data_IF_853634501243
#
_entry.id   IF_853634501243
#
_cell.length_a   1.000
_cell.length_b   1.000
_cell.length_c   1.000
_cell.angle_alpha   90.00
_cell.angle_beta   90.00
_cell.angle_gamma   90.00
#
_symmetry.space_group_name_H-M   'P 1'
#
loop_
_entity.id
_entity.type
_entity.pdbx_description
1 polymer ?
#
# COMPACT_ATOMS: atom_id res chain seq x y z
N UNK A 1 4.66 2.65 33.22
CA UNK A 1 4.75 0.83 33.01
C UNK A 1 3.63 0.21 31.77
N UNK A 2 4.32 -0.65 30.44
CA UNK A 2 3.09 -0.54 29.88
C UNK A 2 2.35 -1.78 30.67
N UNK A 3 0.49 -1.52 30.03
CA UNK A 3 0.26 -2.57 30.25
C UNK A 3 -0.66 -3.24 29.27
N UNK A 4 -0.81 -2.94 28.09
CA UNK A 4 -1.10 -3.51 27.13
C UNK A 4 -0.66 -2.69 25.26
N UNK A 5 -0.46 -3.77 24.82
CA UNK A 5 0.01 -3.12 23.17
C UNK A 5 -1.02 -3.70 22.34
N UNK A 6 -1.84 -2.47 21.55
CA UNK A 6 -2.67 -2.83 19.80
C UNK A 6 -1.72 -3.00 18.91
N UNK A 7 -1.90 -3.69 18.19
CA UNK A 7 -1.70 -3.58 16.75
C UNK A 7 -2.84 -3.61 15.47
N UNK A 8 -3.03 -2.88 14.85
CA UNK A 8 -4.16 -2.86 14.15
C UNK A 8 -3.52 -2.93 12.26
N UNK A 9 -3.41 -4.11 11.36
CA UNK A 9 -2.83 -3.78 10.54
C UNK A 9 -4.31 -3.80 9.16
N UNK A 10 -3.68 -3.38 8.39
CA UNK A 10 -4.72 -3.59 7.01
C UNK A 10 -3.79 -3.94 6.11
N UNK A 11 -4.51 -4.28 5.06
CA UNK A 11 -3.68 -5.22 3.76
C UNK A 11 -5.14 -4.82 2.38
N UNK A 12 -4.52 -3.78 2.10
CA UNK A 12 -5.50 -3.80 0.51
C UNK A 12 -4.59 -4.28 -0.71
N UNK A 13 -6.08 -5.05 -0.82
CA UNK A 13 -6.19 -6.57 -2.09
C UNK A 13 -6.91 -5.87 -2.59
N UNK A 14 -6.13 -5.05 -4.19
CA UNK A 14 -7.29 -4.31 -5.27
C UNK A 14 -7.77 -3.36 -4.48
N UNK A 15 -8.77 -2.93 -4.91
CA UNK A 15 -9.90 -1.62 -4.63
C UNK A 15 -11.00 -2.11 -3.56
N UNK A 16 -11.29 -2.93 -3.69
CA UNK A 16 -12.32 -4.21 -3.02
C UNK A 16 -12.37 -4.98 -1.88
N UNK A 17 -11.28 -5.11 -1.70
CA UNK A 17 -10.62 -6.34 -0.81
C UNK A 17 -9.72 -5.98 0.01
N UNK A 18 -10.02 -6.00 1.41
CA UNK A 18 -9.68 -5.15 1.95
C UNK A 18 -9.45 -5.93 3.86
N UNK A 19 -8.33 -6.50 3.72
CA UNK A 19 -7.99 -7.49 5.23
C UNK A 19 -7.35 -6.42 6.38
N UNK A 20 -8.35 -6.71 7.69
CA UNK A 20 -8.30 -5.94 8.71
C UNK A 20 -7.52 -6.89 10.09
N UNK A 21 -6.70 -6.52 10.41
CA UNK A 21 -6.36 -7.38 11.82
C UNK A 21 -6.05 -6.36 12.31
N UNK A 22 -6.76 -7.12 13.88
CA UNK A 22 -6.37 -6.63 15.16
C UNK A 22 -5.65 -7.08 16.07
N UNK A 23 -4.71 -7.24 16.64
CA UNK A 23 -3.69 -7.72 17.64
C UNK A 23 -3.75 -7.38 18.53
N UNK A 24 -4.11 -7.79 20.11
CA UNK A 24 -4.08 -7.13 21.71
C UNK A 24 -3.37 -7.84 22.52
N UNK A 25 -2.18 -7.50 22.68
CA UNK A 25 -1.52 -8.14 23.93
C UNK A 25 -1.49 -7.05 25.52
N UNK A 26 -2.75 -7.34 26.07
CA UNK A 26 -2.75 -7.32 27.55
C UNK A 26 -2.05 -7.97 28.75
N UNK A 27 -0.65 -7.18 29.35
CA UNK A 27 -0.02 -7.53 30.07
C UNK A 27 -0.25 -8.23 31.76
N UNK A 28 -1.52 -7.33 32.09
CA UNK A 28 -2.14 -7.17 33.40
C UNK A 28 -2.89 -8.62 33.46
N UNK A 29 -3.24 -9.30 32.29
CA UNK A 29 -3.76 -10.37 32.25
C UNK A 29 -3.15 -11.59 31.49
N UNK A 30 -1.59 -11.36 31.19
CA UNK A 30 -0.87 -12.39 30.41
C UNK A 30 -1.85 -12.47 29.16
N UNK A 31 -2.45 -12.21 28.42
CA UNK A 31 -3.30 -12.88 27.43
C UNK A 31 -3.02 -11.89 26.37
N UNK A 32 -2.97 -12.56 24.76
CA UNK A 32 -2.93 -12.19 23.49
C UNK A 32 -4.49 -12.29 23.05
N UNK A 33 -5.22 -11.41 22.78
CA UNK A 33 -6.36 -11.26 21.83
C UNK A 33 -5.92 -10.83 20.42
N UNK A 34 -7.10 -12.17 19.03
CA UNK A 34 -6.46 -12.11 17.54
C UNK A 34 -7.97 -11.50 17.22
N UNK A 35 -8.48 -10.57 16.52
CA UNK A 35 -9.30 -10.49 15.74
C UNK A 35 -8.81 -10.43 14.13
N UNK A 36 -9.39 -10.99 13.78
CA UNK A 36 -8.80 -11.28 11.93
C UNK A 36 -10.02 -10.97 11.49
N UNK A 37 -10.40 -9.36 10.88
CA UNK A 37 -12.05 -9.74 9.86
C UNK A 37 -11.42 -8.95 8.87
N UNK A 38 -12.29 -9.73 7.69
CA UNK A 38 -12.18 -9.13 6.34
C UNK A 38 -13.29 -8.45 6.05
N UNK A 39 -13.62 -6.96 5.21
CA UNK A 39 -14.35 -6.52 4.52
C UNK A 39 -14.59 -6.52 3.05
N UNK A 40 -15.21 -7.91 2.56
CA UNK A 40 -14.97 -7.65 1.04
C UNK A 40 -16.22 -9.51 1.06
N UNK A 41 -16.17 -9.66 -0.10
CA UNK A 41 -17.27 -11.02 -0.20
C UNK A 41 -16.29 -11.73 -1.81
N UNK A 42 -15.96 -12.42 -0.82
CA UNK A 42 -14.34 -13.16 -1.45
C UNK A 42 -14.32 -14.13 -2.66
N UNK A 43 -16.33 -14.34 -2.68
CA UNK A 43 -16.66 -14.88 -4.20
C UNK A 43 -16.19 -13.68 -5.64
N UNK A 44 -16.21 -12.45 -5.44
CA UNK A 44 -16.66 -11.40 -6.36
C UNK A 44 -14.83 -11.22 -6.81
N UNK A 45 -13.90 -11.40 -5.85
CA UNK A 45 -12.41 -11.22 -6.16
C UNK A 45 -12.06 -12.17 -6.99
N UNK A 46 -12.29 -13.25 -7.26
CA UNK A 46 -11.72 -14.36 -7.74
C UNK A 46 -12.69 -14.55 -9.36
N UNK A 47 -13.96 -13.79 -9.27
CA UNK A 47 -15.00 -13.58 -10.47
C UNK A 47 -14.10 -12.21 -11.62
N UNK A 48 -14.15 -11.15 -10.92
CA UNK A 48 -13.72 -9.56 -11.47
C UNK A 48 -12.12 -9.45 -11.81
N UNK A 49 -11.16 -10.03 -11.34
CA UNK A 49 -9.78 -10.21 -11.97
C UNK A 49 -9.38 -11.15 -12.45
N UNK A 50 -9.71 -11.86 -13.73
CA UNK A 50 -8.97 -12.97 -14.70
C UNK A 50 -7.51 -12.83 -15.23
N UNK A 51 -6.93 -11.78 -14.42
CA UNK A 51 -5.83 -10.98 -15.33
C UNK A 51 -4.91 -10.65 -14.39
N UNK A 52 -5.04 -10.77 -12.87
CA UNK A 52 -3.88 -10.54 -12.52
C UNK A 52 -3.50 -12.02 -12.02
N UNK A 53 -1.81 -10.70 -11.21
CA UNK A 53 -0.83 -12.65 -10.85
C UNK A 53 -1.82 -13.16 -9.74
N UNK A 54 -1.78 -14.42 -9.86
CA UNK A 54 -2.40 -15.66 -8.87
C UNK A 54 -1.51 -14.88 -7.54
N UNK A 55 -0.24 -14.41 -7.47
CA UNK A 55 0.48 -13.65 -6.19
C UNK A 55 -0.62 -13.55 -5.23
N UNK A 56 -1.70 -12.45 -5.20
CA UNK A 56 -3.08 -11.80 -4.15
C UNK A 56 -3.64 -13.23 -4.15
N UNK A 57 -3.76 -14.25 -4.69
CA UNK A 57 -4.89 -15.16 -4.60
C UNK A 57 -4.22 -15.70 -3.20
N UNK A 58 -2.93 -16.11 -3.37
CA UNK A 58 -2.48 -17.20 -2.77
C UNK A 58 -1.94 -16.73 -1.07
N UNK A 59 -1.73 -14.82 -1.18
CA UNK A 59 -1.42 -14.34 0.13
C UNK A 59 -2.96 -14.08 1.09
N UNK A 60 -4.10 -14.33 0.00
CA UNK A 60 -5.44 -13.83 0.28
C UNK A 60 -6.08 -14.71 0.69
N UNK A 61 -5.85 -15.95 0.40
CA UNK A 61 -6.11 -17.28 0.55
C UNK A 61 -5.91 -17.85 1.85
N UNK A 62 -4.28 -17.93 2.27
CA UNK A 62 -3.44 -17.97 3.68
C UNK A 62 -3.92 -17.53 4.34
N UNK A 63 -4.08 -15.37 4.27
CA UNK A 63 -4.59 -15.23 5.55
C UNK A 63 -6.43 -15.16 5.87
N UNK A 64 -6.92 -15.61 4.86
CA UNK A 64 -8.32 -15.96 4.96
C UNK A 64 -8.16 -17.46 5.59
N UNK A 65 -7.54 -18.24 5.26
CA UNK A 65 -7.76 -19.12 6.49
C UNK A 65 -7.36 -19.38 7.80
N UNK A 66 -6.38 -18.22 7.77
CA UNK A 66 -6.39 -17.91 9.25
C UNK A 66 -7.54 -16.78 10.35
N UNK A 67 -8.47 -16.19 9.07
CA UNK A 67 -9.38 -15.64 10.25
C UNK A 67 -10.13 -16.34 11.00
N UNK A 68 -9.44 -16.09 12.27
CA UNK A 68 -10.26 -16.58 13.68
C UNK A 68 -10.01 -15.74 14.67
N UNK A 69 -10.78 -15.76 16.10
CA UNK A 69 -10.64 -14.79 16.92
C UNK A 69 -10.14 -15.96 17.58
N UNK A 70 -8.89 -15.66 18.64
CA UNK A 70 -7.92 -16.82 19.40
C UNK A 70 -8.11 -15.79 20.82
N UNK A 71 -7.74 -16.24 21.89
CA UNK A 71 -6.93 -16.15 23.02
C UNK A 71 -5.68 -16.69 23.51
N UNK A 72 -5.06 -16.07 23.28
CA UNK A 72 -3.33 -17.19 23.76
C UNK A 72 -3.26 -16.54 25.09
N UNK A 73 -3.13 -17.34 26.32
CA UNK A 73 -2.01 -17.10 27.49
C UNK A 73 -0.99 -17.69 27.38
N UNK A 74 0.57 -16.20 27.99
CA UNK A 74 1.55 -16.70 28.18
C UNK A 74 1.47 -16.47 29.79
N UNK A 75 3.03 -17.07 30.22
CA UNK A 75 3.35 -17.12 31.55
C UNK A 75 4.15 -15.33 32.19
N UNK A 76 4.56 -15.27 32.98
CA UNK A 76 4.59 -14.15 33.99
C UNK A 76 6.24 -13.71 33.55
N UNK A 77 7.03 -14.73 33.48
CA UNK A 77 8.40 -15.01 32.94
C UNK A 77 8.65 -14.40 31.33
N UNK A 78 7.43 -14.54 30.79
CA UNK A 78 7.32 -14.27 29.08
C UNK A 78 6.98 -13.62 29.09
N UNK A 79 6.34 -12.50 29.91
CA UNK A 79 5.69 -11.13 29.40
C UNK A 79 6.83 -10.35 30.09
N UNK A 80 7.67 -10.58 31.05
CA UNK A 80 8.35 -9.81 31.65
C UNK A 80 9.81 -9.72 30.90
N UNK A 81 10.27 -10.87 30.27
CA UNK A 81 11.02 -10.71 29.26
C UNK A 81 10.91 -10.04 27.83
N UNK A 82 9.64 -10.81 27.40
CA UNK A 82 9.17 -9.22 26.32
C UNK A 82 8.89 -7.88 26.67
N UNK A 83 8.91 -7.78 27.72
CA UNK A 83 8.32 -6.30 28.28
C UNK A 83 9.79 -5.30 28.60
N UNK A 84 10.93 -6.00 28.93
CA UNK A 84 12.49 -5.81 28.69
C UNK A 84 12.90 -5.44 27.67
N UNK A 85 12.71 -6.52 26.53
CA UNK A 85 13.09 -6.45 25.27
C UNK A 85 12.47 -5.79 24.44
N UNK A 86 11.32 -5.06 24.66
CA UNK A 86 10.83 -3.88 24.03
C UNK A 86 11.50 -3.22 24.41
N UNK A 87 11.56 -2.71 25.69
CA UNK A 87 12.49 -1.28 26.37
C UNK A 87 13.54 -1.10 25.74
N UNK A 88 13.98 -2.29 25.68
CA UNK A 88 15.76 -2.30 25.19
C UNK A 88 15.54 -2.07 23.68
N UNK A 89 14.59 -2.86 22.73
CA UNK A 89 14.19 -2.18 21.62
C UNK A 89 14.50 -1.16 20.97
N UNK A 90 13.51 0.19 22.03
CA UNK A 90 13.62 1.73 21.24
C UNK A 90 12.63 1.85 20.13
N UNK A 91 11.71 0.93 19.99
CA UNK A 91 11.60 0.46 18.24
C UNK A 91 10.89 2.22 17.75
N UNK A 92 10.00 2.65 18.73
CA UNK A 92 9.94 4.25 18.00
C UNK A 92 10.88 5.57 18.86
N UNK A 93 12.38 5.29 18.47
CA UNK A 93 13.41 6.53 19.02
C UNK A 93 13.45 7.00 17.51
N UNK A 94 13.05 8.15 17.71
CA UNK A 94 13.48 9.15 16.52
C UNK A 94 12.27 8.61 15.22
N UNK A 95 11.59 7.50 15.27
CA UNK A 95 10.07 7.76 14.72
C UNK A 95 9.19 8.45 14.36
N UNK A 96 8.91 9.16 13.25
CA UNK A 96 8.28 10.27 12.83
C UNK A 96 6.78 9.27 12.50
N UNK A 97 5.67 9.28 13.54
CA UNK A 97 4.26 8.62 12.77
C UNK A 97 3.82 9.65 11.96
N UNK A 98 3.18 8.90 10.74
CA UNK A 98 2.50 9.82 9.80
C UNK A 98 1.02 9.84 10.30
N UNK A 99 0.93 11.12 9.93
CA UNK A 99 -0.32 12.06 10.21
C UNK A 99 -1.60 11.07 9.63
N UNK A 100 -3.12 10.39 10.46
CA UNK A 100 -3.99 10.26 10.22
C UNK A 100 -5.13 10.67 8.86
N UNK A 101 -4.43 12.20 8.60
CA UNK A 101 -5.69 12.68 7.96
C UNK A 101 -4.92 12.60 6.48
N UNK A 102 -3.57 11.89 6.22
CA UNK A 102 -3.53 11.25 5.31
C UNK A 102 -4.00 9.66 5.07
N UNK A 103 -4.54 9.34 6.15
CA UNK A 103 -4.89 8.05 5.78
C UNK A 103 -5.87 7.26 5.12
N UNK A 104 -6.89 8.65 4.64
CA UNK A 104 -8.24 8.01 4.36
C UNK A 104 -8.30 8.35 2.42
N UNK A 105 -7.24 9.45 2.24
CA UNK A 105 -6.93 9.96 0.48
C UNK A 105 -6.16 8.92 -0.22
N UNK A 106 -5.37 7.92 0.41
CA UNK A 106 -4.45 7.61 -0.62
C UNK A 106 -4.50 6.06 0.07
N UNK A 107 -4.54 5.01 -0.46
CA UNK A 107 -4.55 3.19 -0.17
C UNK A 107 -3.19 2.94 -0.57
N UNK A 108 -2.60 2.24 0.24
CA UNK A 108 -1.68 1.90 -0.26
C UNK A 108 -1.42 0.14 0.48
N UNK A 109 -0.87 -0.88 -0.37
CA UNK A 109 -0.75 -1.80 -0.24
C UNK A 109 -0.64 -2.67 1.28
N UNK A 110 -0.37 -1.79 2.29
CA UNK A 110 -0.04 -1.97 3.80
C UNK A 110 -0.35 -1.05 4.69
N UNK A 111 -0.89 -0.76 6.04
CA UNK A 111 -0.77 0.09 6.48
C UNK A 111 -0.99 -0.71 8.25
N UNK A 112 -0.09 0.20 8.91
CA UNK A 112 -0.57 -0.26 11.00
C UNK A 112 -0.27 1.06 11.54
N UNK A 113 -1.13 0.74 12.48
CA UNK A 113 -1.12 1.54 13.69
C UNK A 113 -0.91 0.48 15.23
N UNK A 114 0.05 1.52 16.17
CA UNK A 114 0.52 0.78 17.11
C UNK A 114 -0.12 1.62 18.49
N UNK A 115 -0.73 0.88 18.92
CA UNK A 115 -0.91 1.77 20.43
C UNK A 115 -0.57 1.38 21.52
N UNK A 116 0.41 2.05 22.43
CA UNK A 116 0.67 1.30 23.31
C UNK A 116 -0.02 2.02 24.70
N UNK A 117 -0.66 1.53 25.41
CA UNK A 117 -1.45 1.75 26.37
C UNK A 117 -0.15 1.17 27.96
N UNK A 118 -0.43 2.40 28.87
CA UNK A 118 -0.01 2.89 29.90
C UNK A 118 -1.00 3.40 31.30
N UNK A 119 -0.64 3.19 32.85
CA UNK A 119 -0.84 3.76 33.71
C UNK A 119 -0.95 5.42 33.38
N UNK A 120 -0.24 5.84 32.30
CA UNK A 120 -0.22 7.11 32.32
C UNK A 120 -1.26 7.86 30.57
N UNK A 121 -1.63 7.14 30.22
CA UNK A 121 -2.09 7.30 28.84
C UNK A 121 -1.78 6.32 27.92
N UNK A 122 -1.58 6.48 26.72
CA UNK A 122 -1.58 5.64 24.86
C UNK A 122 -0.79 6.94 24.27
N UNK A 123 0.29 6.17 24.10
CA UNK A 123 0.92 6.65 22.31
C UNK A 123 0.48 5.62 21.02
N UNK A 124 0.17 6.32 20.65
CA UNK A 124 -0.36 6.05 18.80
C UNK A 124 1.06 6.33 17.75
N UNK A 125 1.17 5.46 16.45
CA UNK A 125 2.66 5.53 16.01
C UNK A 125 1.62 4.70 14.89
N UNK A 126 1.66 5.33 13.83
CA UNK A 126 0.92 5.47 12.09
C UNK A 126 1.68 5.02 11.36
N UNK A 127 1.68 4.11 10.44
CA UNK A 127 2.36 4.50 9.16
C UNK A 127 1.96 3.63 7.84
N UNK A 128 2.65 3.90 7.31
CA UNK A 128 2.08 2.94 5.75
C UNK A 128 3.43 2.44 5.20
N UNK A 129 3.86 3.62 4.82
CA UNK A 129 5.58 2.66 4.31
C UNK A 129 6.82 2.98 4.65
N UNK A 130 6.55 4.01 5.76
CA UNK A 130 7.96 4.31 6.32
C UNK A 130 7.91 3.12 8.11
N UNK A 131 8.49 2.51 8.06
CA UNK A 131 8.60 1.28 8.89
C UNK A 131 9.60 2.03 10.00
N UNK A 132 9.20 1.82 11.65
CA UNK A 132 10.11 1.33 12.40
C UNK A 132 11.83 1.04 11.64
N UNK A 133 13.02 1.41 12.01
CA UNK A 133 14.17 0.66 11.44
C UNK A 133 14.22 -0.89 12.10
N UNK A 134 13.38 -0.85 13.30
CA UNK A 134 13.62 -2.24 14.01
C UNK A 134 11.97 -2.85 14.10
N UNK A 135 11.51 -2.63 12.97
CA UNK A 135 10.31 -3.79 12.53
C UNK A 135 10.65 -5.10 12.56
N UNK A 136 11.63 -5.71 12.00
CA UNK A 136 11.79 -6.84 11.84
C UNK A 136 12.16 -7.84 12.85
N UNK A 137 13.02 -6.60 14.07
CA UNK A 137 13.14 -7.75 15.35
C UNK A 137 11.96 -7.25 16.39
N UNK A 138 11.11 -6.60 16.15
CA UNK A 138 9.61 -6.61 17.16
C UNK A 138 8.96 -7.51 16.21
N UNK A 139 8.99 -7.95 15.31
CA UNK A 139 7.82 -8.89 15.13
C UNK A 139 8.72 -10.21 15.33
N UNK A 140 9.93 -10.30 15.08
CA UNK A 140 10.62 -11.87 16.28
C UNK A 140 9.65 -11.56 17.22
N UNK A 141 10.03 -10.88 17.99
CA UNK A 141 10.01 -10.39 19.70
C UNK A 141 8.10 -11.39 19.53
N UNK A 142 7.65 -10.37 18.80
CA UNK A 142 6.13 -10.92 18.54
C UNK A 142 5.53 -12.46 18.50
N UNK A 143 6.61 -12.60 17.84
CA UNK A 143 6.23 -14.36 17.63
C UNK A 143 6.67 -15.19 18.51
N UNK A 144 8.35 -15.09 19.38
CA UNK A 144 8.98 -15.50 20.35
C UNK A 144 7.49 -15.70 21.66
N UNK A 145 6.60 -14.37 21.66
CA UNK A 145 6.10 -14.53 22.65
C UNK A 145 4.28 -15.11 22.36
N UNK A 146 4.11 -15.27 21.42
CA UNK A 146 2.86 -15.70 21.15
C UNK A 146 2.88 -16.97 19.95
N UNK A 147 3.68 -17.54 19.61
CA UNK A 147 4.23 -18.91 18.83
C UNK A 147 4.02 -18.72 17.63
N UNK A 148 3.55 -17.03 17.04
CA UNK A 148 3.34 -17.17 15.44
C UNK A 148 3.50 -15.85 14.91
N UNK A 149 3.23 -15.62 13.39
CA UNK A 149 3.78 -14.56 12.71
C UNK A 149 2.53 -13.19 12.52
N UNK A 150 3.14 -12.27 13.98
CA UNK A 150 1.58 -11.32 14.21
C UNK A 150 1.93 -10.71 12.80
N UNK A 151 3.21 -9.72 12.47
CA UNK A 151 3.61 -9.02 11.55
C UNK A 151 3.36 -8.96 10.11
N UNK A 152 3.04 -10.19 9.71
CA UNK A 152 3.12 -11.21 8.31
C UNK A 152 4.41 -11.06 7.65
N UNK A 153 5.71 -10.65 8.76
CA UNK A 153 6.81 -10.38 7.47
C UNK A 153 7.21 -11.40 6.64
N UNK A 154 6.59 -12.63 6.18
CA UNK A 154 6.58 -13.50 5.26
C UNK A 154 5.71 -12.70 3.99
N UNK A 155 5.21 -12.29 4.10
CA UNK A 155 3.62 -11.70 3.14
C UNK A 155 4.36 -10.10 2.80
N UNK A 156 4.65 -9.12 3.64
CA UNK A 156 5.64 -8.07 3.85
C UNK A 156 6.71 -7.75 2.66
N UNK A 157 7.74 -9.18 2.50
CA UNK A 157 8.63 -9.79 1.41
C UNK A 157 8.09 -9.20 -0.02
N UNK A 158 6.42 -9.84 0.04
CA UNK A 158 5.76 -9.89 -1.68
C UNK A 158 5.53 -8.66 -1.86
N UNK A 159 5.30 -7.60 -1.09
CA UNK A 159 5.09 -5.83 -0.84
C UNK A 159 6.57 -4.84 -1.42
N UNK A 160 6.14 -4.42 -2.46
CA UNK A 160 6.82 -3.54 -2.84
C UNK A 160 7.14 -1.82 -1.86
N UNK A 161 7.80 -2.50 -0.24
CA UNK A 161 7.59 -1.29 0.61
C UNK A 161 9.02 -1.11 0.95
N UNK A 162 9.30 0.00 1.68
CA UNK A 162 10.65 0.34 2.07
C UNK A 162 11.65 -0.44 2.87
N UNK A 163 10.58 -1.54 4.05
CA UNK A 163 10.93 -2.30 4.79
C UNK A 163 12.20 -3.32 3.96
N UNK A 164 11.56 -4.35 2.86
CA UNK A 164 12.38 -5.21 2.36
C UNK A 164 13.04 -4.80 0.97
N UNK A 165 12.61 -3.95 0.37
CA UNK A 165 13.05 -3.16 -1.01
C UNK A 165 13.46 -1.68 -1.34
N UNK A 166 14.38 -1.30 -1.95
CA UNK A 166 14.83 -0.10 -2.26
C UNK A 166 14.01 0.58 -3.09
N UNK A 167 12.96 1.61 -3.06
CA UNK A 167 12.52 2.50 -3.64
C UNK A 167 13.12 2.81 -4.63
N UNK A 168 13.28 3.79 -5.96
CA UNK A 168 14.02 4.71 -6.36
C UNK A 168 13.37 4.90 -7.27
N UNK A 169 13.50 6.15 -8.22
CA UNK A 169 12.68 6.88 -9.46
C UNK A 169 12.69 5.79 -10.62
N UNK A 170 13.88 4.88 -10.47
CA UNK A 170 14.05 3.97 -11.68
C UNK A 170 13.24 2.96 -11.29
N UNK A 171 13.20 2.54 -10.17
CA UNK A 171 12.22 0.63 -10.13
C UNK A 171 12.70 0.48 -9.12
N UNK A 172 12.13 -0.65 -8.64
CA UNK A 172 12.27 -1.51 -7.60
C UNK A 172 13.08 -2.36 -7.30
N UNK A 173 14.26 -2.31 -6.08
CA UNK A 173 14.98 -3.49 -5.90
C UNK A 173 15.18 -4.12 -4.56
N UNK A 174 15.63 -5.01 -4.68
CA UNK A 174 16.03 -6.51 -3.73
C UNK A 174 17.65 -6.42 -3.55
N UNK A 175 18.51 -5.37 -2.70
CA UNK A 175 19.72 -5.39 -2.48
C UNK A 175 20.18 -4.51 -4.21
N UNK A 176 21.10 -4.69 -4.77
CA UNK A 176 21.56 -4.06 -5.62
C UNK A 176 20.42 -4.42 -7.32
N UNK A 177 19.66 -5.48 -7.15
CA UNK A 177 19.54 -6.30 -7.94
C UNK A 177 17.87 -5.18 -8.77
N UNK A 178 17.83 -4.95 -9.62
CA UNK A 178 16.63 -3.89 -10.43
C UNK A 178 15.13 -5.21 -10.31
N UNK A 179 14.04 -4.91 -9.64
CA UNK A 179 13.49 -6.15 -10.21
C UNK A 179 12.27 -5.83 -11.70
N UNK A 180 12.46 -6.83 -12.45
CA UNK A 180 11.91 -6.51 -13.26
C UNK A 180 10.20 -6.64 -13.91
N UNK A 181 9.41 -6.07 -14.01
CA UNK A 181 7.85 -5.41 -14.28
C UNK A 181 7.86 -6.56 -15.39
N UNK A 182 6.79 -7.34 -14.62
CA UNK A 182 6.04 -8.66 -15.52
C UNK A 182 4.30 -7.85 -16.14
N UNK A 183 3.97 -7.12 -14.65
CA UNK A 183 2.34 -6.66 -15.40
C UNK A 183 2.01 -5.08 -14.82
N UNK A 184 1.56 -4.76 -15.20
CA UNK A 184 0.76 -3.29 -15.03
C UNK A 184 -0.81 -3.00 -14.99
N UNK A 185 -1.54 -3.41 -13.79
CA UNK A 185 -2.60 -2.90 -14.12
C UNK A 185 -2.70 -1.32 -13.78
N UNK A 186 -4.00 -0.61 -14.56
CA UNK A 186 -4.43 0.82 -14.07
C UNK A 186 -5.26 0.91 -14.51
N UNK A 187 -6.51 1.64 -13.53
CA UNK A 187 -7.90 1.97 -14.10
C UNK A 187 -8.49 2.96 -13.01
N UNK A 188 -9.84 3.08 -13.33
CA UNK A 188 -10.63 4.00 -12.83
C UNK A 188 -11.94 3.61 -12.68
N UNK A 189 -12.50 4.32 -11.68
CA UNK A 189 -13.95 4.24 -11.31
C UNK A 189 -14.63 5.44 -11.09
N UNK A 190 -15.79 5.49 -11.39
CA UNK A 190 -16.72 6.82 -10.80
C UNK A 190 -16.34 6.74 -8.95
N UNK A 191 -16.24 8.16 -8.52
CA UNK A 191 -16.74 8.13 -7.25
C UNK A 191 -17.95 7.76 -6.74
N UNK A 192 -17.95 7.52 -5.82
CA UNK A 192 -19.20 6.71 -4.99
C UNK A 192 -20.50 7.05 -5.75
N UNK A 193 -21.38 6.37 -6.00
CA UNK A 193 -21.51 5.27 -5.81
C UNK A 193 -20.88 4.49 -6.74
N UNK A 194 -20.17 3.22 -6.72
CA UNK A 194 -19.08 2.33 -7.26
C UNK A 194 -19.92 1.80 -8.89
N UNK A 195 -20.91 2.45 -9.27
CA UNK A 195 -20.90 1.49 -10.63
C UNK A 195 -20.85 1.28 -11.54
N UNK A 196 -20.33 2.17 -12.40
CA UNK A 196 -19.42 1.89 -13.34
C UNK A 196 -17.76 1.79 -13.60
N UNK A 197 -17.01 0.61 -13.79
CA UNK A 197 -15.60 1.12 -14.07
C UNK A 197 -15.67 1.17 -15.52
N UNK A 198 -14.60 2.26 -15.69
CA UNK A 198 -14.00 2.24 -17.43
C UNK A 198 -13.34 1.22 -17.63
N UNK A 199 -12.85 1.27 -18.65
CA UNK A 199 -12.17 -0.30 -19.04
C UNK A 199 -10.29 0.32 -18.56
N UNK A 200 -9.85 -0.58 -17.75
CA UNK A 200 -8.71 -0.60 -17.56
C UNK A 200 -7.84 -0.70 -18.60
N UNK A 201 -6.19 -0.23 -18.19
CA UNK A 201 -5.51 -0.75 -19.18
C UNK A 201 -4.98 -2.11 -18.43
N UNK A 202 -4.36 -2.61 -18.63
CA UNK A 202 -3.34 -3.84 -18.57
C UNK A 202 -2.59 -3.62 -19.37
N UNK A 203 -1.29 -3.98 -19.32
CA UNK A 203 -0.10 -4.15 -19.65
C UNK A 203 0.88 -5.62 -19.61
N UNK A 204 0.66 -6.06 -19.83
CA UNK A 204 1.21 -7.68 -19.67
C UNK A 204 2.63 -7.86 -20.37
N UNK A 205 3.94 -7.59 -19.44
CA UNK A 205 5.24 -7.63 -20.60
C UNK A 205 5.41 -9.23 -20.61
N UNK A 206 4.96 -9.97 -20.38
CA UNK A 206 5.49 -11.60 -20.61
C UNK A 206 4.65 -12.10 -22.04
N UNK A 207 2.91 -11.90 -21.88
CA UNK A 207 2.33 -12.25 -23.01
C UNK A 207 2.52 -11.31 -24.13
N UNK A 208 3.19 -10.30 -23.60
CA UNK A 208 3.33 -9.09 -24.70
C UNK A 208 2.05 -8.39 -25.30
N UNK A 209 1.36 -8.08 -24.07
CA UNK A 209 -0.38 -7.89 -24.80
C UNK A 209 -0.47 -6.20 -23.75
N UNK A 210 -1.07 -5.80 -24.38
CA UNK A 210 -2.18 -4.44 -23.84
C UNK A 210 -3.65 -4.69 -24.24
N UNK A 211 -4.36 -4.69 -22.66
CA UNK A 211 -5.90 -4.93 -22.83
C UNK A 211 -6.67 -4.17 -22.25
N UNK A 212 -8.21 -3.62 -22.30
CA UNK A 212 -8.83 -3.33 -22.03
C UNK A 212 -9.22 -1.50 -22.83
N UNK A 213 -8.80 -0.65 -22.35
CA UNK A 213 -8.63 0.69 -23.13
C UNK A 213 -8.14 0.65 -24.29
N UNK A 214 -7.36 -0.32 -24.50
CA UNK A 214 -6.70 -0.53 -26.12
C UNK A 214 -6.61 -1.80 -26.04
N UNK A 215 -6.90 -2.28 -27.04
CA UNK A 215 -6.26 -4.05 -27.39
C UNK A 215 -5.07 -3.77 -28.43
N UNK A 216 -4.07 -4.41 -28.11
CA UNK A 216 -3.26 -4.93 -29.35
C UNK A 216 -1.84 -5.26 -28.44
N UNK A 217 -1.41 -6.28 -29.41
CA UNK A 217 0.21 -6.73 -29.01
C UNK A 217 0.89 -5.56 -28.76
N UNK A 218 1.89 -6.13 -27.60
CA UNK A 218 3.20 -5.24 -27.02
C UNK A 218 4.36 -5.01 -27.49
N UNK A 219 4.55 -3.65 -28.78
CA UNK A 219 5.84 -4.16 -29.51
C UNK A 219 6.57 -3.71 -28.22
N UNK A 220 8.53 -4.19 -28.89
CA UNK A 220 9.67 -3.34 -27.91
C UNK A 220 9.47 -2.34 -27.40
N UNK A 221 8.98 -1.36 -28.73
CA UNK A 221 9.38 0.07 -28.69
C UNK A 221 8.17 0.71 -27.43
N UNK A 222 7.20 -0.22 -27.44
CA UNK A 222 5.77 0.19 -26.45
C UNK A 222 6.19 0.24 -24.74
N UNK A 223 7.24 -1.14 -25.07
CA UNK A 223 7.87 -1.33 -23.88
C UNK A 223 8.97 -0.60 -23.32
N UNK A 224 9.68 -0.14 -24.24
CA UNK A 224 10.79 1.07 -23.66
C UNK A 224 9.97 2.18 -23.33
N UNK A 225 9.03 2.69 -24.13
CA UNK A 225 8.23 3.95 -23.70
C UNK A 225 7.49 4.13 -22.67
N UNK A 226 6.63 2.74 -22.62
CA UNK A 226 5.83 2.69 -21.21
C UNK A 226 7.10 2.63 -19.41
N UNK A 227 7.82 2.09 -19.92
CA UNK A 227 8.94 1.86 -18.78
C UNK A 227 9.96 3.19 -18.84
N UNK A 228 10.28 3.79 -19.26
CA UNK A 228 10.89 5.77 -19.54
C UNK A 228 10.00 6.37 -19.02
N UNK A 229 8.32 6.35 -19.02
CA UNK A 229 7.14 6.54 -19.05
C UNK A 229 7.46 6.46 -17.27
N UNK A 230 7.15 5.37 -16.79
CA UNK A 230 7.31 5.43 -15.30
C UNK A 230 8.22 5.97 -14.41
N UNK A 231 9.59 6.02 -14.70
CA UNK A 231 10.65 6.40 -14.76
C UNK A 231 11.01 8.40 -14.76
N UNK A 232 10.71 8.65 -16.06
CA UNK A 232 10.40 9.86 -16.07
C UNK A 232 9.64 10.40 -15.20
N UNK A 233 8.60 10.03 -14.57
CA UNK A 233 7.39 10.67 -13.43
C UNK A 233 7.26 10.39 -12.53
N UNK A 234 8.94 9.32 -12.17
CA UNK A 234 8.85 9.04 -10.48
C UNK A 234 7.75 8.02 -10.39
N UNK A 235 7.14 7.16 -11.13
CA UNK A 235 5.69 6.53 -10.54
C UNK A 235 6.18 5.71 -9.60
N UNK A 236 6.96 4.97 -9.18
CA UNK A 236 7.34 3.84 -8.37
C UNK A 236 7.30 4.23 -7.03
N UNK A 237 7.94 6.06 -7.04
CA UNK A 237 8.03 6.27 -5.68
C UNK A 237 6.76 7.10 -5.79
N UNK A 238 5.64 7.68 -6.02
CA UNK A 238 3.90 7.53 -5.84
C UNK A 238 4.01 7.54 -4.58
N UNK A 239 3.94 6.78 -3.57
CA UNK A 239 3.92 5.62 -2.54
C UNK A 239 4.36 6.73 -1.12
N UNK A 240 5.29 7.55 -1.66
CA UNK A 240 5.64 8.68 -0.36
C UNK A 240 5.04 9.72 -0.86
N UNK A 241 5.11 9.93 1.07
CA UNK A 241 4.21 11.27 1.29
C UNK A 241 4.64 12.42 0.25
N UNK A 242 6.19 12.74 -0.04
CA UNK A 242 6.74 13.91 -0.90
C UNK A 242 6.41 14.15 -2.08
N UNK A 243 5.42 13.51 -2.97
CA UNK A 243 4.71 13.22 -4.03
C UNK A 243 2.92 13.59 -3.46
N UNK A 244 2.88 14.11 -2.48
CA UNK A 244 1.62 14.41 -2.11
C UNK A 244 1.09 15.82 -1.25
N UNK A 245 2.17 16.75 -1.97
CA UNK A 245 2.03 18.43 -1.28
C UNK A 245 0.70 18.81 -1.61
N UNK A 246 -0.07 18.75 -2.93
CA UNK A 246 -1.06 18.71 -3.08
C UNK A 246 -1.88 18.46 -2.00
N UNK A 247 -2.17 17.25 -1.84
CA UNK A 247 -3.27 16.72 -1.24
C UNK A 247 -3.22 16.89 0.63
N UNK A 248 -2.04 17.98 0.60
CA UNK A 248 -1.71 18.67 2.11
C UNK A 248 -2.48 19.52 2.10
N UNK A 249 -3.00 20.62 1.00
CA UNK A 249 -3.32 21.89 0.55
C UNK A 249 -4.55 21.76 0.64
N UNK A 250 -5.38 21.14 0.25
CA UNK A 250 -7.30 21.16 0.77
C UNK A 250 -7.52 19.79 1.35
N UNK A 251 -8.98 20.56 1.70
CA UNK A 251 -9.45 19.79 2.80
C UNK A 251 -10.28 18.65 1.89
N UNK A 252 -10.23 17.80 2.98
CA UNK A 252 -11.06 15.84 2.56
C UNK A 252 -11.91 15.93 1.56
N UNK A 253 -12.65 16.97 2.20
CA UNK A 253 -14.73 17.26 1.26
C UNK A 253 -14.76 17.46 0.11
N UNK A 254 -14.16 18.18 -0.46
CA UNK A 254 -13.71 18.66 -1.94
C UNK A 254 -13.69 17.88 -2.78
N UNK A 255 -13.51 16.72 -2.97
CA UNK A 255 -13.39 15.46 -4.00
C UNK A 255 -13.98 15.22 -4.59
N UNK A 256 -14.11 16.13 -6.03
CA UNK A 256 -15.15 15.53 -7.15
C UNK A 256 -14.21 15.22 -8.18
N UNK A 257 -14.54 13.59 -8.88
CA UNK A 257 -13.78 13.06 -9.81
C UNK A 257 -13.77 11.63 -9.78
N UNK A 258 -12.96 10.70 -10.25
CA UNK A 258 -12.17 9.23 -10.10
C UNK A 258 -11.40 8.81 -9.07
N UNK A 259 -12.08 7.59 -8.45
CA UNK A 259 -11.03 7.02 -7.82
C UNK A 259 -10.36 6.20 -8.82
N UNK A 260 -9.25 6.21 -8.42
CA UNK A 260 -8.23 5.56 -9.18
C UNK A 260 -7.06 4.61 -8.47
N UNK A 261 -6.31 3.39 -9.21
CA UNK A 261 -5.42 2.44 -8.92
C UNK A 261 -4.14 2.29 -9.75
N UNK A 262 -3.20 2.12 -9.22
CA UNK A 262 -2.13 1.60 -10.27
C UNK A 262 -1.75 -0.01 -9.71
N UNK A 263 -1.31 -1.01 -10.13
CA UNK A 263 -0.92 -1.84 -9.52
C UNK A 263 0.60 -2.55 -10.44
N UNK A 264 1.35 -2.62 -10.02
CA UNK A 264 2.42 -3.61 -10.70
C UNK A 264 3.15 -4.51 -9.97
N UNK A 265 3.03 -5.66 -11.13
CA UNK A 265 3.31 -6.99 -10.52
C UNK A 265 5.39 -6.89 -11.12
N UNK A 266 6.17 -7.23 -9.78
CA UNK A 266 7.59 -7.34 -10.58
C UNK A 266 8.10 -9.02 -10.54
N UNK A 267 8.80 -9.32 -10.96
CA UNK A 267 9.75 -10.86 -10.86
C UNK A 267 9.44 -11.15 -9.58
N UNK A 268 9.53 -12.35 -8.83
CA UNK A 268 9.86 -12.69 -7.73
C UNK A 268 8.07 -12.58 -7.17
N UNK A 269 6.52 -12.39 -7.95
CA UNK A 269 6.16 -11.97 -7.54
C UNK A 269 5.28 -10.57 -6.41
N UNK A 270 6.59 -9.94 -6.57
CA UNK A 270 6.19 -8.84 -5.47
C UNK A 270 5.57 -7.58 -6.11
N UNK A 271 4.69 -6.64 -5.78
CA UNK A 271 3.66 -6.57 -5.71
C UNK A 271 3.96 -4.47 -4.82
N UNK A 272 3.59 -3.68 -5.79
CA UNK A 272 3.37 -2.41 -5.61
C UNK A 272 2.09 -1.99 -5.82
N UNK A 273 1.55 -1.20 -5.29
CA UNK A 273 0.05 -0.55 -4.94
C UNK A 273 -0.72 0.23 -4.16
N UNK A 274 -0.96 1.34 -5.15
CA UNK A 274 -1.90 2.73 -4.90
C UNK A 274 -3.26 3.03 -5.29
N UNK A 275 -3.67 3.12 -4.36
CA UNK A 275 -5.49 3.14 -4.86
C UNK A 275 -5.89 5.28 -4.03
N UNK A 276 -6.50 6.05 -4.85
CA UNK A 276 -6.32 6.94 -4.73
C UNK A 276 -7.61 7.92 -4.51
N UNK A 277 -8.64 8.12 -4.06
CA UNK A 277 -9.54 8.59 -3.82
C UNK A 277 -9.74 10.07 -4.34
N UNK A 278 -9.81 10.40 -5.88
CA UNK A 278 -10.11 11.70 -6.31
C UNK A 278 -8.60 12.49 -6.09
N UNK A 279 -7.63 11.62 -5.50
CA UNK A 279 -6.54 12.50 -4.77
C UNK A 279 -5.37 12.20 -5.75
N UNK A 280 -4.22 12.46 -6.14
CA UNK A 280 -3.21 11.92 -7.17
C UNK A 280 -2.05 12.45 -6.90
N UNK A 281 -1.04 11.65 -7.21
CA UNK A 281 0.31 12.05 -7.00
C UNK A 281 0.54 13.31 -7.72
N UNK A 282 1.32 14.13 -6.99
CA UNK A 282 1.73 15.57 -7.72
C UNK A 282 2.49 15.70 -8.95
N UNK A 283 3.07 14.30 -9.70
CA UNK A 283 3.33 14.03 -10.84
C UNK A 283 2.60 13.55 -11.89
N UNK A 284 1.58 13.24 -11.32
CA UNK A 284 0.51 12.60 -12.15
C UNK A 284 -0.22 13.13 -13.43
N UNK A 285 -0.65 14.27 -13.65
CA UNK A 285 -1.11 15.16 -14.19
C UNK A 285 -0.04 15.54 -15.61
N UNK A 286 1.37 15.74 -15.44
CA UNK A 286 2.22 15.32 -16.59
C UNK A 286 2.34 14.40 -17.19
N UNK A 287 2.69 12.89 -16.09
CA UNK A 287 1.87 11.91 -16.86
C UNK A 287 1.02 11.47 -18.18
N UNK A 288 -0.02 11.82 -17.18
CA UNK A 288 -1.87 11.88 -18.17
C UNK A 288 -1.40 12.94 -19.20
N UNK A 289 -1.03 14.03 -19.09
CA UNK A 289 -0.73 14.77 -20.56
C UNK A 289 0.55 14.14 -21.71
N UNK A 290 1.61 13.89 -21.37
CA UNK A 290 2.37 13.12 -21.92
C UNK A 290 1.62 12.12 -22.57
N UNK A 291 1.13 10.84 -21.74
CA UNK A 291 0.21 10.02 -22.93
C UNK A 291 -0.67 10.21 -23.32
N UNK A 292 -1.22 11.58 -23.65
CA UNK A 292 -2.39 12.28 -24.42
C UNK A 292 -1.39 12.37 -25.56
N UNK A 293 -0.43 13.36 -25.39
CA UNK A 293 0.59 13.81 -26.62
C UNK A 293 0.91 12.37 -27.32
N UNK A 294 1.21 11.62 -27.03
CA UNK A 294 1.60 10.20 -27.57
C UNK A 294 0.36 9.14 -28.34
N UNK A 295 -0.96 9.35 -27.44
CA UNK A 295 -1.59 7.90 -28.12
C UNK A 295 -2.80 8.67 -28.78
N UNK A 296 -3.06 9.78 -28.25
CA UNK A 296 -4.21 10.78 -28.43
C UNK A 296 -5.39 10.83 -27.72
N UNK A 297 -5.14 9.80 -26.59
CA UNK A 297 -6.51 9.62 -25.95
C UNK A 297 -6.54 10.05 -24.20
N UNK A 298 -7.04 10.60 -23.19
CA UNK A 298 -6.96 10.86 -21.92
C UNK A 298 -7.26 9.25 -21.25
N UNK A 299 -6.17 8.43 -21.24
CA UNK A 299 -6.39 7.26 -20.56
C UNK A 299 -6.38 7.52 -18.77
N UNK A 300 -5.77 8.81 -18.28
CA UNK A 300 -5.59 9.12 -17.35
C UNK A 300 -6.43 10.00 -16.24
N UNK A 301 -8.07 9.69 -17.54
CA UNK A 301 -8.52 11.14 -16.94
C UNK A 301 -8.38 12.18 -16.09
N UNK A 302 -7.56 12.46 -16.61
CA UNK A 302 -7.06 14.04 -16.34
C UNK A 302 -7.98 15.35 -16.64
N UNK A 303 -8.64 15.26 -17.72
CA UNK A 303 -9.80 16.04 -18.17
C UNK A 303 -10.80 16.43 -17.43
N UNK A 304 -10.77 15.40 -16.28
CA UNK A 304 -12.21 15.31 -15.47
C UNK A 304 -11.49 16.01 -14.13
N UNK A 305 -9.85 16.59 -13.70
CA UNK A 305 -9.77 17.22 -13.16
C UNK A 305 -9.94 18.99 -12.97
N UNK A 306 -10.41 19.61 -12.07
CA UNK A 306 -10.81 20.85 -12.18
C UNK A 306 -9.50 21.88 -12.54
N UNK A 307 -9.66 22.72 -12.95
CA UNK A 307 -8.32 23.67 -13.51
C UNK A 307 -7.59 24.81 -11.93
N UNK A 308 -8.17 24.80 -11.28
CA UNK A 308 -7.86 24.61 -9.63
C UNK A 308 -6.51 24.06 -9.40
N UNK A 309 -7.24 22.99 -9.02
CA UNK A 309 -6.23 21.50 -9.00
C UNK A 309 -5.26 21.01 -10.07
N UNK A 310 -5.20 21.65 -11.33
CA UNK A 310 -4.34 21.66 -12.30
C UNK A 310 -3.62 22.67 -12.55
N UNK A 311 -3.66 24.00 -11.44
CA UNK A 311 -2.68 24.55 -11.27
C UNK A 311 -1.78 23.94 -10.01
N UNK A 312 -2.13 23.31 -9.19
CA UNK A 312 -1.25 22.65 -8.36
C UNK A 312 -0.75 22.14 -8.82
N UNK A 313 -1.40 21.01 -9.24
CA UNK A 313 -0.63 19.66 -10.16
C UNK A 313 0.92 20.00 -10.58
N UNK A 314 0.50 21.35 -11.14
CA UNK A 314 1.44 22.02 -12.18
C UNK A 314 2.63 22.42 -11.15
N UNK A 315 2.28 23.23 -10.66
CA UNK A 315 3.29 23.83 -9.40
C UNK A 315 4.00 22.25 -8.61
N UNK A 316 3.56 21.79 -7.87
CA UNK A 316 4.39 20.97 -6.98
C UNK A 316 4.55 19.74 -7.92
N UNK A 317 4.04 19.30 -9.24
CA UNK A 317 5.25 18.50 -9.58
C UNK A 317 6.62 18.95 -10.63
N UNK A 318 6.03 20.24 -10.76
CA UNK A 318 7.21 21.22 -11.44
C UNK A 318 8.52 21.38 -10.36
N UNK A 319 8.09 21.43 -9.27
CA UNK A 319 9.13 21.40 -8.60
C UNK A 319 9.66 19.87 -8.10
N UNK A 320 9.17 18.62 -8.17
CA UNK A 320 9.47 17.55 -7.95
C UNK A 320 10.56 16.99 -9.59
N UNK A 321 9.96 17.59 -10.49
CA UNK A 321 10.58 17.39 -11.85
C UNK A 321 11.76 17.95 -11.66
N UNK A 322 12.04 19.34 -11.27
CA UNK A 322 13.10 19.85 -12.18
C UNK A 322 14.12 19.70 -10.97
#
# INVERSE_FOLDING_TARGET
MIEKIEITQRFNFKRLNRHYECFTIDFLSNTGYYKISERGSGDKFLSESPLCDSSWIDILVDLRSRMTSEIRTFDFESADRFLHDFDELKLFDGFESEEFLLFEKLEVIYSCVVIIYSSEGYFEYSFKNNFPEKWEEFGRMLRDLVGFDVLHLNYQRQFATPLYHDIRNDGVYLGDDRLAVRTIEFGHYRTYPYDLPHPRLIVNFEDKSIEGYVEKELMPSDEELILNLLEKYHVYRWIFTQYHRKSLTRDPDDLEGYDWYLEMVFEGGVIWHLFGYNEYPDTYVHLGREIIEISGMDLCEIDTICDEDIELFNKFGDEILS
#
